data_IF_767967524527
#
_entry.id   IF_767967524527
#
_cell.length_a   1.000
_cell.length_b   1.000
_cell.length_c   1.000
_cell.angle_alpha   90.00
_cell.angle_beta   90.00
_cell.angle_gamma   90.00
#
_symmetry.space_group_name_H-M   'P 1'
#
loop_
_entity.id
_entity.type
_entity.pdbx_description
1 polymer ?
#
# COMPACT_ATOMS: atom_id res chain seq x y z
N UNK A 1 -11.42 -28.22 -15.96
CA UNK A 1 -10.70 -26.71 -15.78
C UNK A 1 -12.08 -25.92 -14.89
N UNK A 2 -12.99 -26.27 -14.57
CA UNK A 2 -13.85 -25.62 -13.87
C UNK A 2 -13.89 -26.44 -12.60
N UNK A 3 -13.14 -27.04 -12.32
CA UNK A 3 -12.91 -28.16 -10.49
C UNK A 3 -11.97 -26.60 -9.55
N UNK A 4 -11.04 -25.99 -10.30
CA UNK A 4 -10.17 -25.28 -9.59
C UNK A 4 -10.92 -23.91 -8.76
N UNK A 5 -10.46 -23.87 -7.91
CA UNK A 5 -11.36 -21.75 -7.30
C UNK A 5 -10.28 -20.70 -7.78
N UNK A 6 -10.59 -19.45 -7.65
CA UNK A 6 -9.74 -19.05 -8.63
C UNK A 6 -8.21 -18.32 -7.91
N UNK A 7 -8.52 -19.05 -6.52
CA UNK A 7 -6.63 -18.97 -6.19
C UNK A 7 -6.09 -20.01 -6.46
N UNK A 8 -6.42 -21.52 -6.76
CA UNK A 8 -6.22 -22.77 -7.21
C UNK A 8 -5.42 -22.31 -8.62
N UNK A 9 -6.43 -21.51 -9.25
CA UNK A 9 -6.09 -21.31 -11.35
C UNK A 9 -4.31 -20.52 -11.21
N UNK A 10 -4.47 -19.58 -10.31
CA UNK A 10 -3.63 -18.28 -10.20
C UNK A 10 -1.93 -19.30 -9.56
N UNK A 11 -1.77 -20.25 -8.72
CA UNK A 11 -1.15 -20.75 -7.45
C UNK A 11 -0.75 -22.06 -8.94
N UNK A 12 -1.60 -22.38 -9.27
CA UNK A 12 -0.70 -23.19 -10.61
C UNK A 12 -0.24 -22.63 -12.01
N UNK A 13 -0.89 -21.05 -12.43
CA UNK A 13 -0.19 -20.11 -13.58
C UNK A 13 1.12 -19.64 -12.50
N UNK A 14 1.28 -19.64 -11.12
CA UNK A 14 2.73 -19.13 -10.60
C UNK A 14 3.90 -20.48 -10.73
N UNK A 15 3.15 -21.36 -10.44
CA UNK A 15 3.86 -22.53 -10.51
C UNK A 15 4.41 -22.75 -12.13
N UNK A 16 3.38 -22.76 -12.83
CA UNK A 16 4.01 -23.17 -14.28
C UNK A 16 4.92 -22.17 -14.78
N UNK A 17 4.81 -20.81 -14.15
CA UNK A 17 5.86 -19.57 -14.79
C UNK A 17 6.86 -19.99 -13.86
N UNK A 18 6.83 -20.65 -13.02
CA UNK A 18 8.83 -20.86 -12.48
C UNK A 18 9.11 -22.03 -12.43
N UNK A 19 8.52 -22.89 -13.17
CA UNK A 19 8.97 -24.31 -13.35
C UNK A 19 10.44 -24.24 -14.74
N UNK A 20 10.68 -23.42 -15.40
CA UNK A 20 11.58 -22.85 -16.12
C UNK A 20 12.66 -22.15 -15.37
N UNK A 21 12.48 -21.92 -14.33
CA UNK A 21 13.49 -20.91 -13.73
C UNK A 21 14.23 -19.80 -14.29
N UNK A 22 12.90 -18.77 -15.16
CA UNK A 22 13.22 -17.73 -15.82
C UNK A 22 14.03 -16.41 -14.91
N UNK A 23 14.92 -16.10 -15.92
CA UNK A 23 15.76 -14.55 -15.45
C UNK A 23 14.67 -13.69 -14.62
N UNK A 24 13.73 -13.01 -15.35
CA UNK A 24 12.67 -12.13 -15.32
C UNK A 24 11.48 -12.69 -15.26
N UNK A 25 10.76 -12.70 -14.06
CA UNK A 25 9.20 -13.22 -13.48
C UNK A 25 8.53 -11.70 -14.30
N UNK A 26 7.21 -11.82 -14.51
CA UNK A 26 6.14 -10.76 -14.23
C UNK A 26 4.97 -11.46 -14.47
N UNK A 27 4.49 -11.00 -12.77
CA UNK A 27 3.49 -11.23 -11.96
C UNK A 27 2.59 -10.28 -11.57
N UNK A 28 0.95 -10.53 -12.30
CA UNK A 28 -0.34 -9.64 -12.11
C UNK A 28 -0.91 -9.82 -10.96
N UNK A 29 -0.78 -9.17 -10.23
CA UNK A 29 -1.65 -9.46 -8.56
C UNK A 29 -1.28 -10.57 -7.84
N UNK A 30 -0.29 -11.15 -7.60
CA UNK A 30 0.02 -12.79 -7.03
C UNK A 30 -0.92 -13.32 -6.16
N UNK A 31 -1.00 -12.10 -5.08
CA UNK A 31 -1.66 -12.24 -3.72
C UNK A 31 -3.29 -11.91 -3.50
N UNK A 32 -4.12 -11.71 -4.67
CA UNK A 32 -4.79 -10.92 -4.81
C UNK A 32 -6.16 -12.18 -4.77
N UNK A 33 -6.76 -11.70 -3.62
CA UNK A 33 -8.07 -13.17 -3.73
C UNK A 33 -8.02 -14.78 -2.69
N UNK A 34 -6.33 -14.39 -2.05
CA UNK A 34 -5.48 -15.54 -1.09
C UNK A 34 -6.04 -15.06 0.23
N UNK A 35 -6.05 -16.10 0.69
CA UNK A 35 -6.24 -16.00 2.20
C UNK A 35 -4.95 -15.57 2.93
N UNK A 36 -4.94 -15.16 3.92
CA UNK A 36 -3.25 -14.47 5.00
C UNK A 36 -2.43 -15.27 4.90
N UNK A 37 -2.86 -16.57 4.86
CA UNK A 37 -1.73 -17.49 5.07
C UNK A 37 -1.03 -17.85 3.83
N UNK A 38 -1.79 -17.90 2.58
CA UNK A 38 -1.32 -18.50 1.65
C UNK A 38 -0.94 -16.82 0.56
N UNK A 39 -1.15 -16.10 1.13
CA UNK A 39 -0.72 -14.22 0.39
C UNK A 39 1.02 -14.71 1.63
N UNK A 40 1.51 -14.90 2.26
CA UNK A 40 2.68 -14.40 3.45
C UNK A 40 3.62 -16.04 2.40
N UNK A 41 2.89 -17.19 2.02
CA UNK A 41 3.82 -18.14 1.50
C UNK A 41 3.98 -18.15 0.06
N UNK A 42 2.97 -16.97 -1.14
CA UNK A 42 3.32 -16.58 -2.03
C UNK A 42 4.35 -15.63 -1.80
N UNK A 43 4.28 -14.19 -1.30
CA UNK A 43 5.23 -13.54 -0.55
C UNK A 43 6.47 -13.88 -0.36
N UNK A 44 6.87 -14.60 0.40
CA UNK A 44 8.03 -15.20 0.55
C UNK A 44 8.51 -15.97 -0.61
N UNK A 45 7.93 -17.28 -1.51
CA UNK A 45 8.04 -17.21 -2.71
C UNK A 45 8.72 -16.42 -3.63
N UNK A 46 8.34 -15.43 -3.90
CA UNK A 46 8.77 -14.48 -4.27
C UNK A 46 9.89 -13.53 -4.45
N UNK A 47 10.11 -13.84 -2.73
CA UNK A 47 11.35 -13.05 -2.13
C UNK A 47 12.36 -14.22 -2.21
N UNK A 48 12.19 -15.20 -1.94
CA UNK A 48 12.99 -15.93 -2.53
C UNK A 48 13.97 -16.32 -4.06
N UNK A 49 12.74 -16.02 -4.98
CA UNK A 49 12.85 -15.91 -6.40
C UNK A 49 13.52 -15.48 -6.60
N UNK A 50 13.43 -13.91 -6.07
CA UNK A 50 14.08 -12.52 -6.56
C UNK A 50 15.71 -12.67 -5.95
N UNK A 51 16.22 -13.80 -4.87
CA UNK A 51 17.31 -13.60 -4.76
C UNK A 51 18.39 -13.37 -5.67
N UNK A 52 18.26 -14.11 -6.82
CA UNK A 52 19.23 -14.63 -7.72
C UNK A 52 19.12 -13.53 -9.29
N UNK A 53 17.51 -13.15 -9.03
CA UNK A 53 16.54 -13.30 -10.27
C UNK A 53 15.78 -12.24 -10.03
N UNK A 54 15.40 -11.24 -11.49
CA UNK A 54 14.70 -9.98 -11.62
C UNK A 54 12.96 -10.63 -11.07
N UNK A 55 12.06 -9.94 -10.48
CA UNK A 55 11.18 -10.31 -10.04
C UNK A 55 10.11 -8.95 -10.44
N UNK A 56 9.26 -8.54 -11.14
CA UNK A 56 8.26 -7.80 -11.44
C UNK A 56 6.93 -7.84 -11.09
N UNK A 57 6.40 -7.15 -10.08
CA UNK A 57 4.87 -7.75 -9.73
C UNK A 57 4.06 -6.67 -9.50
N UNK A 58 2.78 -6.64 -9.77
CA UNK A 58 1.96 -5.53 -9.31
C UNK A 58 1.08 -5.69 -8.51
N UNK A 59 0.60 -4.40 -7.83
CA UNK A 59 -0.27 -4.82 -6.89
C UNK A 59 -1.05 -3.70 -6.01
N UNK A 60 -2.43 -3.73 -5.82
CA UNK A 60 -2.79 -2.74 -4.85
C UNK A 60 -3.08 -2.98 -3.52
N UNK A 61 -2.48 -4.08 -2.72
CA UNK A 61 -2.06 -4.59 -1.55
C UNK A 61 -0.91 -3.68 -1.17
N UNK A 62 -0.80 -2.65 0.07
CA UNK A 62 0.13 -2.28 0.48
C UNK A 62 1.06 -2.79 1.28
N UNK A 63 0.83 -3.57 1.74
CA UNK A 63 1.24 -4.53 3.08
C UNK A 63 2.45 -5.96 1.88
N UNK A 64 2.05 -6.04 0.71
CA UNK A 64 2.50 -6.82 0.18
C UNK A 64 4.02 -5.78 -0.42
N UNK A 65 4.05 -4.59 -0.74
CA UNK A 65 4.97 -4.65 -1.12
C UNK A 65 6.07 -3.82 -0.21
N UNK A 66 5.46 -4.07 1.43
CA UNK A 66 6.52 -3.49 2.38
C UNK A 66 7.04 -5.36 2.98
N UNK A 67 6.49 -5.81 2.49
CA UNK A 67 7.25 -6.94 2.59
C UNK A 67 8.34 -7.54 1.97
N UNK A 68 8.05 -7.44 0.48
CA UNK A 68 8.69 -8.33 -0.38
C UNK A 68 9.28 -7.10 -1.61
N UNK A 69 9.21 -5.57 -1.66
CA UNK A 69 9.66 -4.80 -2.55
C UNK A 69 11.18 -4.10 -2.17
N UNK A 70 12.88 -3.88 -2.58
CA UNK A 70 13.49 -2.75 -2.84
C UNK A 70 13.13 -1.58 -3.34
N UNK A 71 12.11 -1.69 -4.66
CA UNK A 71 12.02 -0.80 -5.42
C UNK A 71 10.69 -0.70 -5.78
N UNK A 72 9.98 0.45 -6.00
CA UNK A 72 8.74 0.56 -6.19
C UNK A 72 8.26 1.55 -7.61
N UNK A 73 7.44 1.48 -8.00
CA UNK A 73 6.87 2.68 -9.17
C UNK A 73 4.92 3.24 -8.67
N UNK A 74 4.37 3.78 -8.39
CA UNK A 74 3.78 4.65 -8.70
C UNK A 74 2.91 5.01 -10.02
N UNK A 75 2.06 4.43 -10.31
CA UNK A 75 1.01 4.84 -11.86
C UNK A 75 -0.20 5.08 -11.45
N UNK A 76 -0.77 6.04 -11.77
CA UNK A 76 -2.07 6.38 -11.89
C UNK A 76 -2.49 6.88 -13.61
N UNK A 77 -3.31 6.22 -14.21
CA UNK A 77 -4.21 6.64 -15.50
C UNK A 77 -2.80 6.25 -16.95
N UNK A 78 -2.13 5.41 -16.32
CA UNK A 78 -1.11 5.32 -17.27
C UNK A 78 0.26 6.10 -17.64
N UNK A 79 0.52 6.81 -16.32
CA UNK A 79 1.42 7.23 -16.25
C UNK A 79 2.49 6.97 -14.64
N UNK A 80 3.40 7.33 -14.94
CA UNK A 80 4.50 7.30 -13.58
C UNK A 80 4.48 8.36 -12.82
N UNK A 81 4.15 8.33 -11.33
CA UNK A 81 3.98 9.07 -10.39
C UNK A 81 4.68 9.08 -9.64
N UNK A 82 5.40 8.20 -9.42
CA UNK A 82 6.86 8.38 -9.16
C UNK A 82 7.42 6.42 -9.18
N UNK A 83 8.57 6.49 -9.21
CA UNK A 83 9.58 5.72 -9.31
C UNK A 83 11.13 5.74 -8.54
N UNK A 84 11.43 4.68 -7.43
CA UNK A 84 12.47 4.64 -6.91
C UNK A 84 11.92 3.82 -5.38
N UNK A 85 13.10 4.43 -4.24
CA UNK A 85 12.90 3.33 -3.28
C UNK A 85 11.64 3.32 -2.10
N UNK A 86 11.03 2.67 -1.82
CA UNK A 86 10.25 2.50 -0.27
C UNK A 86 10.62 3.99 0.32
N UNK A 87 11.79 3.71 0.99
CA UNK A 87 11.79 5.17 1.87
C UNK A 87 12.31 6.32 1.13
N UNK A 88 12.21 6.78 0.11
CA UNK A 88 12.35 7.77 -1.12
C UNK A 88 10.81 8.42 -0.95
N UNK A 89 10.14 7.39 -1.35
CA UNK A 89 8.63 7.30 -1.24
C UNK A 89 7.78 8.32 -0.27
N UNK A 90 8.21 7.15 1.06
CA UNK A 90 8.03 7.81 2.78
C UNK A 90 8.72 9.15 2.92
N UNK A 91 9.64 9.83 2.64
CA UNK A 91 10.03 10.67 2.70
C UNK A 91 9.99 12.18 1.55
N UNK A 92 9.14 11.60 0.99
CA UNK A 92 7.91 12.94 0.20
C UNK A 92 6.91 13.22 0.97
N UNK A 93 6.24 12.55 1.71
CA UNK A 93 4.98 12.64 2.64
C UNK A 93 5.65 13.31 3.89
N UNK A 94 6.75 12.93 4.19
CA UNK A 94 7.23 13.70 5.73
C UNK A 94 7.29 15.29 5.73
N UNK A 95 6.26 15.35 6.97
CA UNK A 95 5.76 16.95 7.16
C UNK A 95 4.61 17.19 6.31
N UNK A 96 4.26 16.53 6.16
CA UNK A 96 2.72 16.69 5.06
C UNK A 96 1.42 15.10 6.12
N UNK A 97 1.74 14.94 6.95
CA UNK A 97 0.83 14.16 7.18
C UNK A 97 0.73 14.37 8.85
N UNK A 98 -0.80 14.18 9.15
CA UNK A 98 -1.12 14.77 10.61
C UNK A 98 -1.83 13.83 10.90
N UNK A 99 -2.10 13.77 12.44
CA UNK A 99 -3.15 12.23 13.23
C UNK A 99 -3.98 13.66 14.30
N UNK A 100 -4.87 13.56 14.09
CA UNK A 100 -6.48 14.14 14.76
C UNK A 100 -6.99 13.25 15.56
N UNK A 101 -7.47 13.46 16.59
CA UNK A 101 -8.42 12.83 17.32
C UNK A 101 -9.66 14.09 17.89
N UNK A 102 -10.48 13.56 17.71
CA UNK A 102 -11.70 14.44 18.10
C UNK A 102 -13.22 12.79 18.63
N UNK A 103 -13.85 13.46 19.52
CA UNK A 103 -15.36 12.60 19.70
C UNK A 103 -16.56 13.51 19.55
N UNK A 104 -15.96 15.13 18.48
CA UNK A 104 -16.89 15.19 17.68
C UNK A 104 -17.08 15.54 16.43
N UNK A 105 -17.85 14.54 16.05
CA UNK A 105 -18.42 14.13 14.69
C UNK A 105 -18.29 15.59 13.48
N UNK A 106 -19.40 16.41 14.14
CA UNK A 106 -19.32 17.45 13.30
C UNK A 106 -17.40 17.95 12.77
N UNK A 107 -16.58 18.32 13.81
CA UNK A 107 -15.34 18.69 13.36
C UNK A 107 -14.82 17.09 12.59
N UNK A 108 -14.80 16.03 13.01
CA UNK A 108 -14.11 14.88 12.00
C UNK A 108 -14.78 14.98 10.40
N UNK A 109 -16.51 15.29 10.54
CA UNK A 109 -16.73 15.30 9.02
C UNK A 109 -16.09 16.98 8.35
N UNK A 110 -15.79 18.06 8.95
CA UNK A 110 -15.32 18.91 8.70
C UNK A 110 -14.29 18.87 8.11
N UNK A 111 -12.80 17.90 8.81
CA UNK A 111 -11.49 17.16 8.41
C UNK A 111 -11.49 16.62 7.69
N UNK A 112 -13.00 15.88 7.20
CA UNK A 112 -12.74 14.94 5.88
C UNK A 112 -13.01 15.29 5.03
N UNK A 113 -13.76 16.55 4.72
CA UNK A 113 -14.05 17.50 3.50
C UNK A 113 -12.87 18.67 2.91
N UNK A 114 -12.22 18.69 4.14
CA UNK A 114 -10.80 20.18 3.71
C UNK A 114 -9.82 19.21 3.75
N UNK A 115 -9.21 17.80 3.88
CA UNK A 115 -8.40 17.51 4.05
C UNK A 115 -7.89 16.09 3.32
N UNK A 116 -7.28 15.36 2.63
CA UNK A 116 -7.49 13.98 1.98
C UNK A 116 -7.14 13.09 3.18
N UNK A 117 -7.91 12.23 3.26
CA UNK A 117 -8.04 11.14 4.63
C UNK A 117 -7.29 9.69 3.85
N UNK A 118 -6.45 9.35 5.14
CA UNK A 118 -5.63 8.15 4.71
C UNK A 118 -5.96 7.21 5.46
N UNK A 119 -6.73 7.53 6.35
CA UNK A 119 -6.92 6.79 7.64
C UNK A 119 -8.38 7.35 8.40
N UNK A 120 -8.95 6.37 8.85
CA UNK A 120 -10.30 6.89 10.26
C UNK A 120 -10.52 5.72 10.98
N UNK A 121 -10.20 5.89 12.23
CA UNK A 121 -10.51 4.58 13.06
C UNK A 121 -11.58 5.18 14.06
N UNK A 122 -12.46 4.52 14.50
CA UNK A 122 -13.05 4.70 15.81
C UNK A 122 -12.39 3.92 17.01
N UNK A 123 -11.98 4.68 18.47
CA UNK A 123 -11.09 4.44 19.19
C UNK A 123 -12.01 4.81 20.04
N UNK A 124 -11.70 3.94 21.39
CA UNK A 124 -12.16 4.23 22.93
C UNK A 124 -12.08 5.62 23.38
N UNK A 125 -10.99 6.35 22.51
CA UNK A 125 -10.98 7.77 22.79
C UNK A 125 -11.36 8.71 21.78
N UNK A 126 -12.19 8.47 21.13
CA UNK A 126 -12.87 9.15 19.98
C UNK A 126 -12.62 8.78 18.34
N UNK A 127 -13.02 9.46 17.42
CA UNK A 127 -12.30 9.48 16.06
C UNK A 127 -11.52 9.57 15.49
N UNK A 128 -10.43 8.67 15.17
CA UNK A 128 -8.74 9.43 14.95
C UNK A 128 -8.87 9.42 13.50
N UNK A 129 -8.24 10.30 12.90
CA UNK A 129 -8.28 10.45 11.14
C UNK A 129 -6.60 10.67 11.25
N UNK A 130 -6.17 10.14 10.17
CA UNK A 130 -4.89 10.32 9.05
C UNK A 130 -5.28 11.66 8.03
N UNK A 131 -4.52 12.54 8.21
CA UNK A 131 -4.73 13.15 6.96
C UNK A 131 -3.24 13.68 6.19
N UNK A 132 -3.97 14.02 5.31
CA UNK A 132 -2.50 14.84 4.24
C UNK A 132 -3.07 16.61 4.32
N UNK A 133 -1.94 17.13 5.01
CA UNK A 133 -2.16 18.24 3.99
C UNK A 133 -0.91 19.36 4.09
N UNK A 134 -0.46 20.53 4.06
CA UNK A 134 0.58 20.96 3.43
C UNK A 134 1.47 21.92 4.62
N UNK A 135 -0.08 22.19 5.53
CA UNK A 135 -0.03 22.67 7.09
C UNK A 135 -0.31 21.75 7.73
N UNK A 136 -0.18 22.14 9.37
CA UNK A 136 -1.08 21.40 10.42
C UNK A 136 -2.19 22.02 10.29
N UNK A 137 -3.26 20.88 10.67
CA UNK A 137 -4.58 21.62 10.95
C UNK A 137 -4.53 22.25 11.90
N UNK A 138 -5.54 23.80 12.03
CA UNK A 138 -5.64 24.80 13.25
C UNK A 138 -6.13 24.32 14.48
N UNK A 139 -7.10 22.79 14.20
CA UNK A 139 -7.77 22.65 15.14
C UNK A 139 -7.32 21.80 16.05
N UNK A 140 -7.92 22.07 17.43
CA UNK A 140 -6.79 21.27 18.29
C UNK A 140 -7.38 19.89 18.36
N UNK A 141 -6.22 18.77 18.80
CA UNK A 141 -5.85 17.67 18.86
C UNK A 141 -5.51 17.14 17.93
N UNK A 142 -4.35 17.89 16.79
CA UNK A 142 -4.17 17.34 15.29
C UNK A 142 -2.09 17.59 15.79
N UNK A 143 -1.67 16.61 15.69
CA UNK A 143 -0.41 16.18 16.02
C UNK A 143 0.49 15.42 14.64
N UNK A 144 1.59 15.98 14.89
CA UNK A 144 2.49 15.28 13.53
C UNK A 144 2.75 14.21 14.05
N UNK A 145 2.38 12.71 12.73
CA UNK A 145 2.51 11.16 13.02
C UNK A 145 3.82 10.65 11.53
N UNK A 146 4.04 9.84 12.02
CA UNK A 146 5.14 8.88 11.64
C UNK A 146 4.05 8.70 9.83
N UNK A 147 5.14 8.44 9.04
CA UNK A 147 4.32 8.32 7.50
C UNK A 147 4.08 6.99 7.33
N UNK A 148 2.81 6.46 6.96
CA UNK A 148 2.56 5.36 6.28
C UNK A 148 3.21 5.05 4.78
N UNK A 149 3.17 3.98 3.94
CA UNK A 149 3.52 3.76 2.79
C UNK A 149 2.03 4.18 2.32
N UNK A 150 0.34 3.58 2.97
CA UNK A 150 -0.83 4.94 2.34
C UNK A 150 -0.67 6.25 2.25
N UNK A 151 -0.06 6.53 3.26
CA UNK A 151 -0.40 8.26 3.19
C UNK A 151 0.64 8.51 1.99
N UNK A 152 1.43 7.95 1.87
CA UNK A 152 2.66 8.49 0.88
C UNK A 152 2.05 8.35 -0.76
N UNK A 153 1.05 7.04 -0.67
CA UNK A 153 0.72 6.91 -1.41
C UNK A 153 -0.92 7.70 -2.08
N UNK A 154 -1.14 8.11 -1.01
CA UNK A 154 -2.22 8.99 -1.12
C UNK A 154 -1.37 10.59 -1.55
N UNK A 155 -0.43 10.90 -0.81
CA UNK A 155 0.22 12.08 -1.07
C UNK A 155 0.42 12.33 -2.70
N UNK A 156 1.19 11.42 -2.95
CA UNK A 156 1.97 11.07 -4.82
C UNK A 156 0.44 11.09 -6.02
N UNK A 157 -0.57 10.79 -5.39
CA UNK A 157 -1.65 10.34 -6.17
C UNK A 157 -2.58 11.28 -6.67
N UNK A 158 -2.73 12.35 -5.26
CA UNK A 158 -3.74 13.70 -5.49
C UNK A 158 -2.57 15.16 -5.48
N UNK A 159 -1.71 15.14 -6.04
CA UNK A 159 -0.52 16.21 -6.25
C UNK A 159 -1.16 16.70 -7.68
#
# INVERSE_FOLDING_TARGET
SDLLSGGMKRRVGLVQALLHEPDFLIVDEPTTGLDPEERIRIRNLLVDFAEERTVLFSTHVVEDLMATCNQLAVMKKGRFLYTGTMRELLNKARGHVWECCTEDESLARELERKYHISSKQYTEEGIRLRLLGENMPSESGCIACDVTLEDAYIYVTNR
#
